data_IF_228034856108
#
_entry.id   IF_228034856108
#
_cell.length_a   1.000
_cell.length_b   1.000
_cell.length_c   1.000
_cell.angle_alpha   90.00
_cell.angle_beta   90.00
_cell.angle_gamma   90.00
#
_symmetry.space_group_name_H-M   'P 1'
#
loop_
_entity.id
_entity.type
_entity.pdbx_description
1 polymer ?
#
# COMPACT_ATOMS: atom_id res chain seq x y z
N UNK A 1 -8.68 21.82 8.77
CA UNK A 1 -9.52 22.99 8.94
C UNK A 1 -10.97 23.07 9.90
N UNK A 2 -11.42 22.53 8.97
CA UNK A 2 -13.17 22.36 9.46
C UNK A 2 -13.62 22.00 10.69
N UNK A 3 -13.01 21.23 11.75
CA UNK A 3 -12.81 21.32 12.83
C UNK A 3 -12.48 22.36 13.66
N UNK A 4 -11.38 23.15 13.39
CA UNK A 4 -10.78 23.78 14.15
C UNK A 4 -12.06 25.15 14.00
N UNK A 5 -12.62 25.67 13.00
CA UNK A 5 -13.74 26.58 12.59
C UNK A 5 -14.74 26.03 13.42
N UNK A 6 -15.67 24.98 13.58
CA UNK A 6 -16.32 24.41 14.18
C UNK A 6 -16.00 24.63 15.91
N UNK A 7 -15.09 24.05 16.17
CA UNK A 7 -14.70 24.54 17.54
C UNK A 7 -14.59 26.01 18.01
N UNK A 8 -14.37 26.91 17.06
CA UNK A 8 -14.89 28.22 17.17
C UNK A 8 -15.69 29.02 17.06
N UNK A 9 -16.90 28.40 16.73
CA UNK A 9 -18.43 28.12 16.68
C UNK A 9 -19.19 28.90 15.92
N UNK A 10 -18.13 28.85 14.32
CA UNK A 10 -18.40 28.87 13.28
C UNK A 10 -19.67 27.34 12.50
N UNK A 11 -20.60 28.46 12.18
CA UNK A 11 -21.62 27.37 11.43
C UNK A 11 -20.88 26.43 10.11
N UNK A 12 -21.47 25.42 10.19
CA UNK A 12 -20.78 24.31 9.19
C UNK A 12 -21.05 25.17 7.73
N UNK A 13 -21.82 25.69 7.45
CA UNK A 13 -21.85 26.01 6.03
C UNK A 13 -21.43 27.28 5.80
N UNK A 14 -20.96 28.35 6.74
CA UNK A 14 -20.19 29.14 6.67
C UNK A 14 -18.23 28.79 6.80
N UNK A 15 -18.01 27.42 7.11
CA UNK A 15 -17.29 26.73 7.09
C UNK A 15 -16.67 25.99 5.88
N UNK A 16 -17.16 25.64 5.49
CA UNK A 16 -17.84 24.91 4.12
C UNK A 16 -17.37 26.00 3.21
N UNK A 17 -18.37 26.98 2.84
CA UNK A 17 -17.84 28.45 2.56
C UNK A 17 -16.43 28.85 2.14
N UNK A 18 -16.01 28.93 3.67
CA UNK A 18 -14.56 29.70 3.63
C UNK A 18 -13.56 28.70 3.09
N UNK A 19 -13.63 27.33 3.20
CA UNK A 19 -13.00 26.23 2.83
C UNK A 19 -12.74 26.47 1.54
N UNK A 20 -14.30 26.66 0.78
CA UNK A 20 -14.11 26.36 -0.96
C UNK A 20 -13.58 27.47 -1.39
N UNK A 21 -14.23 28.88 -1.00
CA UNK A 21 -13.06 29.88 -1.35
C UNK A 21 -11.45 30.25 -1.38
N UNK A 22 -10.84 28.76 -0.70
CA UNK A 22 -9.67 29.06 -0.44
C UNK A 22 -8.94 27.62 -0.93
N UNK A 23 -9.71 26.99 -1.65
CA UNK A 23 -9.66 25.21 -1.99
C UNK A 23 -8.57 25.86 -3.15
N UNK A 24 -7.16 25.27 -3.23
CA UNK A 24 -5.94 24.99 -3.86
C UNK A 24 -6.60 24.50 -5.61
N UNK A 25 -7.38 23.70 -5.05
CA UNK A 25 -8.26 22.79 -6.41
C UNK A 25 -9.27 23.56 -6.66
N UNK A 26 -9.64 23.79 -7.74
CA UNK A 26 -10.78 23.71 -8.45
C UNK A 26 -11.94 23.16 -8.42
N UNK A 27 -11.69 21.65 -8.26
CA UNK A 27 -12.87 20.55 -7.91
C UNK A 27 -12.93 20.61 -6.62
N UNK A 28 -11.92 20.50 -5.78
CA UNK A 28 -12.62 20.50 -4.24
C UNK A 28 -13.12 21.72 -3.84
N UNK A 29 -13.14 22.88 -4.41
CA UNK A 29 -14.32 24.38 -4.41
C UNK A 29 -15.18 23.64 -4.62
N UNK A 30 -15.81 23.51 -5.71
CA UNK A 30 -16.88 23.03 -6.64
C UNK A 30 -17.56 22.30 -5.23
N UNK A 31 -16.60 21.22 -4.95
CA UNK A 31 -17.49 20.05 -3.85
C UNK A 31 -17.96 20.75 -3.12
N UNK A 32 -17.15 21.34 -2.13
CA UNK A 32 -17.45 21.67 -0.92
C UNK A 32 -18.59 23.34 -1.24
N UNK A 33 -19.02 23.98 -2.15
CA UNK A 33 -20.03 24.47 -2.53
C UNK A 33 -21.01 24.13 -2.78
N UNK A 34 -20.87 22.41 -3.13
CA UNK A 34 -22.73 21.58 -3.40
C UNK A 34 -22.55 21.36 -2.32
N UNK A 35 -21.45 20.81 -1.17
CA UNK A 35 -22.25 20.23 0.29
C UNK A 35 -22.49 21.32 1.73
N UNK A 36 -21.80 22.58 0.97
CA UNK A 36 -22.60 23.87 2.07
C UNK A 36 -24.30 24.27 1.49
N UNK A 37 -24.39 23.99 0.18
CA UNK A 37 -25.86 24.11 -0.38
C UNK A 37 -26.42 23.42 0.01
N UNK A 38 -26.07 21.97 0.26
CA UNK A 38 -27.18 20.80 0.77
C UNK A 38 -27.35 20.51 1.68
N UNK A 39 -26.42 21.06 3.15
CA UNK A 39 -26.79 21.76 4.34
C UNK A 39 -27.31 22.68 4.45
N UNK A 40 -27.35 24.12 3.54
CA UNK A 40 -28.23 24.87 4.01
C UNK A 40 -29.41 24.91 3.63
N UNK A 41 -29.87 23.33 2.72
CA UNK A 41 -31.50 23.05 2.23
C UNK A 41 -31.93 22.13 3.55
N UNK A 42 -30.71 21.65 4.47
CA UNK A 42 -31.33 20.84 5.42
C UNK A 42 -31.21 19.58 4.99
N UNK A 43 -30.26 19.29 4.10
CA UNK A 43 -29.80 18.04 3.92
C UNK A 43 -28.56 17.30 4.85
N UNK A 44 -28.78 15.98 5.14
CA UNK A 44 -27.85 15.61 5.98
C UNK A 44 -26.48 15.90 5.35
N UNK A 45 -25.31 16.38 6.11
CA UNK A 45 -24.05 16.67 5.76
C UNK A 45 -23.05 15.71 5.61
N UNK A 46 -23.36 13.85 6.29
CA UNK A 46 -22.73 13.11 6.17
C UNK A 46 -23.23 12.10 5.02
N UNK A 47 -24.46 11.76 4.49
CA UNK A 47 -25.12 11.99 3.51
C UNK A 47 -24.11 12.21 2.45
N UNK A 48 -24.31 13.67 2.34
CA UNK A 48 -23.94 14.31 1.02
C UNK A 48 -22.66 13.49 0.84
N UNK A 49 -21.41 13.37 1.54
CA UNK A 49 -20.59 13.32 1.56
C UNK A 49 -20.28 11.49 0.94
N UNK A 50 -21.36 10.43 1.02
CA UNK A 50 -21.00 9.22 0.31
C UNK A 50 -21.28 9.58 -1.05
N UNK A 51 -21.78 10.71 -1.98
CA UNK A 51 -21.09 11.04 -3.08
C UNK A 51 -20.48 11.45 -3.61
N UNK A 52 -18.53 11.52 -3.03
CA UNK A 52 -17.70 11.46 -3.58
C UNK A 52 -16.73 10.19 -2.30
N UNK A 53 -16.83 9.12 -2.48
CA UNK A 53 -16.76 8.29 -2.11
C UNK A 53 -14.89 8.42 -2.26
N UNK A 54 -13.99 9.01 -3.12
CA UNK A 54 -12.82 9.05 -3.36
C UNK A 54 -12.09 10.04 -2.63
N UNK A 55 -12.89 11.18 -1.94
CA UNK A 55 -12.74 12.15 -1.04
C UNK A 55 -12.87 12.00 0.56
N UNK A 56 -14.36 11.57 0.99
CA UNK A 56 -14.51 10.89 1.94
C UNK A 56 -15.25 9.38 2.03
N UNK A 57 -13.90 8.80 2.82
CA UNK A 57 -13.85 7.14 3.04
C UNK A 57 -15.19 6.73 3.79
N UNK A 58 -15.77 5.46 3.54
CA UNK A 58 -16.83 5.31 4.43
C UNK A 58 -16.63 5.47 5.84
N UNK A 59 -15.28 5.05 6.39
CA UNK A 59 -15.06 5.74 8.12
C UNK A 59 -14.79 6.65 8.56
N UNK A 60 -14.76 7.69 7.53
CA UNK A 60 -14.80 9.37 7.58
C UNK A 60 -16.45 9.23 7.51
N UNK A 61 -17.11 9.20 6.94
CA UNK A 61 -18.59 9.29 6.66
C UNK A 61 -19.40 8.99 7.61
N UNK A 62 -18.93 7.88 8.25
CA UNK A 62 -19.96 7.60 9.55
C UNK A 62 -19.30 7.83 10.38
N UNK A 63 -18.14 8.32 10.76
CA UNK A 63 -17.83 9.14 12.20
C UNK A 63 -18.68 10.49 12.30
N UNK A 64 -18.86 11.26 10.66
CA UNK A 64 -19.44 12.63 10.66
C UNK A 64 -21.16 11.90 10.50
N UNK A 65 -21.47 11.14 10.51
CA UNK A 65 -22.77 11.05 10.67
C UNK A 65 -23.15 10.38 12.19
N UNK A 66 -22.15 10.02 12.74
CA UNK A 66 -22.53 9.67 14.73
C UNK A 66 -22.57 11.01 14.74
N UNK A 67 -21.49 11.76 14.89
CA UNK A 67 -21.67 13.30 15.08
C UNK A 67 -22.80 13.91 14.70
N UNK A 68 -23.26 13.90 13.78
CA UNK A 68 -24.70 14.59 12.90
C UNK A 68 -25.68 14.42 13.76
N UNK A 69 -25.67 12.91 13.80
CA UNK A 69 -26.82 12.12 14.60
C UNK A 69 -27.20 12.50 16.09
N UNK A 70 -25.57 12.71 16.91
CA UNK A 70 -25.94 13.17 18.24
C UNK A 70 -25.92 14.45 18.37
N UNK A 71 -25.80 15.67 17.23
CA UNK A 71 -25.49 16.55 17.38
C UNK A 71 -23.91 17.36 18.32
N UNK A 72 -22.73 16.27 18.51
CA UNK A 72 -21.32 16.30 18.64
C UNK A 72 -20.85 16.32 16.65
N UNK A 73 -20.78 16.86 16.14
CA UNK A 73 -19.85 17.09 14.69
C UNK A 73 -18.36 17.54 14.99
N UNK A 74 -18.30 18.53 16.41
CA UNK A 74 -16.93 18.67 16.14
C UNK A 74 -15.88 17.79 17.10
N UNK A 75 -16.36 16.78 17.67
CA UNK A 75 -15.53 15.43 18.28
C UNK A 75 -15.71 14.68 17.30
N UNK A 76 -16.46 14.18 16.28
CA UNK A 76 -16.62 13.35 15.29
C UNK A 76 -15.48 13.72 14.37
N UNK A 77 -15.56 15.13 13.80
CA UNK A 77 -14.22 15.52 12.69
C UNK A 77 -12.79 15.51 13.66
N UNK A 78 -13.01 15.60 14.75
CA UNK A 78 -11.66 15.13 15.47
C UNK A 78 -11.18 13.69 15.11
N UNK A 79 -11.60 13.12 15.58
CA UNK A 79 -11.31 11.72 15.33
C UNK A 79 -11.45 11.35 14.01
N UNK A 80 -12.29 11.91 12.95
CA UNK A 80 -11.96 11.52 11.30
C UNK A 80 -10.72 12.14 10.95
N UNK A 81 -10.38 13.31 11.55
CA UNK A 81 -9.19 13.82 11.17
C UNK A 81 -8.07 13.37 11.70
N UNK A 82 -8.21 12.87 12.86
CA UNK A 82 -7.19 11.73 13.36
C UNK A 82 -6.19 10.13 12.68
N UNK A 83 -7.92 10.13 12.30
CA UNK A 83 -7.84 8.78 11.45
C UNK A 83 -7.21 8.81 10.16
N UNK A 84 -7.48 10.42 9.64
CA UNK A 84 -7.32 10.42 8.44
C UNK A 84 -5.56 10.55 8.21
N UNK A 85 -4.93 11.15 9.24
CA UNK A 85 -3.64 12.11 9.63
C UNK A 85 -2.80 11.01 9.47
N UNK A 86 -3.50 10.09 10.43
CA UNK A 86 -2.72 8.59 10.97
C UNK A 86 -2.53 7.56 9.66
N UNK A 87 -3.39 7.43 8.96
CA UNK A 87 -3.49 6.51 8.04
C UNK A 87 -2.53 7.07 6.99
N UNK A 88 -2.68 8.11 6.87
CA UNK A 88 -1.96 9.07 5.60
C UNK A 88 -0.10 8.90 6.11
N UNK A 89 -0.01 9.29 7.51
CA UNK A 89 1.50 8.97 8.03
C UNK A 89 1.56 7.42 7.68
N UNK A 90 0.62 6.79 8.25
CA UNK A 90 1.66 4.94 8.15
C UNK A 90 1.97 4.92 6.62
N UNK A 91 0.88 4.80 5.63
CA UNK A 91 1.45 4.87 3.91
C UNK A 91 2.20 5.34 3.67
N UNK A 92 3.08 7.25 3.99
CA UNK A 92 3.72 7.71 3.57
C UNK A 92 4.99 7.13 4.04
N UNK A 93 4.96 6.86 5.53
CA UNK A 93 6.27 6.00 6.01
C UNK A 93 6.76 4.75 5.41
N UNK A 94 5.71 3.74 4.67
CA UNK A 94 5.76 3.20 3.67
C UNK A 94 5.98 2.66 2.68
N UNK A 95 5.64 3.90 1.94
CA UNK A 95 6.13 4.09 0.67
C UNK A 95 7.63 5.23 0.69
N UNK A 96 7.71 5.59 1.40
CA UNK A 96 9.39 6.40 1.51
C UNK A 96 10.27 5.62 1.80
N UNK A 97 9.94 4.22 2.83
CA UNK A 97 10.47 3.10 2.99
C UNK A 97 11.16 2.50 1.15
N UNK A 98 10.01 2.44 0.77
CA UNK A 98 9.97 1.30 -0.30
C UNK A 98 10.52 2.94 -1.51
N UNK A 99 10.61 3.82 -1.42
CA UNK A 99 11.61 4.82 -2.60
C UNK A 99 12.45 4.59 -2.74
N UNK A 100 13.59 4.87 -2.22
CA UNK A 100 14.98 3.86 -2.45
C UNK A 100 14.88 2.98 -3.57
N UNK A 101 14.92 1.90 -2.70
CA UNK A 101 14.86 0.23 -3.77
C UNK A 101 14.04 0.50 -5.04
N UNK A 102 12.73 1.61 -5.08
CA UNK A 102 12.72 1.28 -6.59
C UNK A 102 13.10 2.47 -7.36
N UNK A 103 13.73 3.49 -7.16
CA UNK A 103 14.78 4.46 -7.91
C UNK A 103 15.80 3.40 -8.13
N UNK A 104 16.70 3.03 -7.15
CA UNK A 104 18.14 1.54 -7.68
C UNK A 104 17.26 1.01 -8.87
N UNK A 105 16.41 0.47 -8.34
CA UNK A 105 16.18 -0.49 -9.41
C UNK A 105 15.54 -0.53 -10.72
N UNK A 106 14.60 0.58 -10.64
CA UNK A 106 14.40 1.40 -11.93
C UNK A 106 15.74 1.63 -12.83
N UNK A 107 16.95 2.40 -12.29
CA UNK A 107 17.92 2.77 -12.67
C UNK A 107 18.61 1.41 -13.36
N UNK A 108 18.83 0.58 -12.55
CA UNK A 108 19.29 -0.32 -12.94
C UNK A 108 18.82 -1.00 -14.34
N UNK A 109 17.53 -1.20 -14.17
CA UNK A 109 16.84 -1.84 -15.41
C UNK A 109 16.97 -0.75 -16.80
N UNK A 110 16.88 0.65 -16.36
CA UNK A 110 17.17 1.44 -17.68
C UNK A 110 18.23 1.32 -17.98
N UNK A 111 19.62 1.27 -17.31
CA UNK A 111 20.68 1.05 -17.82
C UNK A 111 20.79 -0.34 -18.31
N UNK A 112 20.64 -1.30 -17.98
CA UNK A 112 20.53 -2.69 -18.44
C UNK A 112 20.25 -2.84 -19.41
N UNK A 113 18.86 -2.04 -19.65
CA UNK A 113 18.27 -1.96 -21.18
C UNK A 113 19.30 -1.40 -22.02
N UNK A 114 19.95 -0.26 -21.62
CA UNK A 114 20.35 0.68 -22.63
C UNK A 114 21.50 -0.28 -23.65
N UNK A 115 22.42 -0.89 -22.32
CA UNK A 115 23.26 -1.43 -22.58
C UNK A 115 23.16 -2.53 -23.91
N UNK A 116 22.21 -3.48 -23.58
CA UNK A 116 21.61 -4.39 -24.40
C UNK A 116 21.41 -4.30 -25.63
N UNK A 117 20.54 -2.96 -25.72
CA UNK A 117 19.88 -2.28 -26.90
C UNK A 117 21.13 -1.54 -27.93
N UNK A 118 21.91 -0.32 -27.09
CA UNK A 118 22.97 0.13 -27.53
C UNK A 118 24.12 -0.46 -27.84
N UNK A 119 24.87 -0.74 -27.19
CA UNK A 119 26.65 -0.68 -26.74
C UNK A 119 26.63 -2.41 -27.24
N UNK A 120 25.80 -3.90 -26.85
CA UNK A 120 26.23 -4.66 -26.75
C UNK A 120 25.73 -4.93 -28.82
N UNK A 121 25.38 -4.73 -29.81
CA UNK A 121 24.99 -4.84 -31.01
C UNK A 121 26.53 -4.10 -32.09
N UNK A 122 26.82 -3.22 -31.46
CA UNK A 122 27.96 -2.30 -31.93
C UNK A 122 29.29 -3.39 -31.67
N UNK A 123 29.47 -3.99 -30.25
CA UNK A 123 30.26 -5.31 -29.57
C UNK A 123 30.38 -6.14 -30.89
N UNK A 124 29.07 -6.68 -31.04
CA UNK A 124 29.22 -7.91 -31.66
C UNK A 124 29.21 -7.60 -33.16
N UNK A 125 29.31 -6.60 -33.89
CA UNK A 125 30.13 -5.84 -35.40
C UNK A 125 31.28 -6.25 -35.21
N UNK A 126 32.24 -5.93 -34.46
CA UNK A 126 33.74 -6.39 -34.27
C UNK A 126 33.84 -7.57 -34.37
N UNK A 127 32.80 -8.49 -33.37
CA UNK A 127 32.84 -10.16 -33.27
C UNK A 127 32.11 -10.86 -34.30
N UNK A 128 31.80 -10.35 -35.63
CA UNK A 128 31.06 -11.25 -36.93
C UNK A 128 32.20 -11.50 -37.60
N UNK A 129 33.46 -11.10 -37.74
CA UNK A 129 35.00 -11.87 -37.99
C UNK A 129 35.22 -12.76 -38.10
N UNK A 130 34.73 -13.15 -36.39
CA UNK A 130 36.08 -14.22 -35.66
C UNK A 130 35.21 -15.48 -35.43
N UNK A 131 35.46 -16.84 -36.45
CA UNK A 131 35.50 -17.67 -36.47
C UNK A 131 35.48 -18.80 -35.10
N UNK A 132 35.30 -18.30 -34.05
CA UNK A 132 35.79 -18.92 -32.76
C UNK A 132 34.00 -19.16 -32.29
N UNK A 133 34.09 -20.04 -31.35
CA UNK A 133 32.75 -20.18 -31.04
C UNK A 133 32.52 -19.81 -29.56
N UNK A 134 31.92 -18.92 -29.35
CA UNK A 134 31.71 -17.46 -28.28
C UNK A 134 30.97 -17.94 -27.43
N UNK A 135 31.23 -17.78 -25.77
CA UNK A 135 30.99 -18.52 -24.79
C UNK A 135 29.75 -18.26 -24.57
N UNK A 136 29.00 -19.25 -23.66
CA UNK A 136 27.41 -19.63 -23.62
C UNK A 136 27.21 -17.71 -22.97
N UNK A 137 27.36 -17.51 -22.07
CA UNK A 137 26.76 -15.77 -21.22
C UNK A 137 26.84 -14.87 -22.73
N UNK A 138 27.89 -15.07 -23.63
CA UNK A 138 27.80 -14.25 -24.76
C UNK A 138 26.57 -14.65 -26.12
N UNK A 139 26.60 -15.69 -26.35
CA UNK A 139 25.30 -16.73 -27.20
C UNK A 139 23.59 -16.62 -26.47
N UNK A 140 24.12 -16.03 -25.17
CA UNK A 140 22.31 -15.94 -25.03
C UNK A 140 22.21 -14.88 -24.79
N UNK A 141 22.85 -13.45 -24.85
CA UNK A 141 22.86 -12.13 -24.99
C UNK A 141 22.90 -11.62 -26.37
N UNK A 142 23.44 -12.30 -26.96
CA UNK A 142 23.57 -12.32 -28.60
C UNK A 142 22.11 -12.97 -28.92
N UNK A 143 21.42 -13.87 -28.97
CA UNK A 143 20.01 -14.24 -28.96
C UNK A 143 19.11 -13.48 -28.04
N UNK A 144 19.01 -13.13 -27.26
CA UNK A 144 18.54 -11.80 -26.59
C UNK A 144 18.54 -10.59 -28.04
N UNK A 145 19.38 -9.88 -28.03
CA UNK A 145 19.56 -8.94 -28.85
C UNK A 145 19.01 -8.80 -30.17
N UNK A 146 19.44 -10.30 -31.12
CA UNK A 146 19.33 -10.55 -32.40
C UNK A 146 17.53 -10.65 -32.21
N UNK A 147 16.99 -10.83 -31.29
CA UNK A 147 15.96 -11.17 -31.25
C UNK A 147 14.87 -9.87 -31.35
N UNK A 148 15.71 -9.01 -30.21
CA UNK A 148 15.53 -7.77 -30.48
C UNK A 148 15.43 -6.68 -31.19
N UNK A 149 16.59 -7.17 -32.25
CA UNK A 149 17.18 -5.93 -33.17
C UNK A 149 16.11 -6.56 -34.63
N UNK A 150 15.96 -7.53 -34.46
CA UNK A 150 14.89 -8.08 -35.60
C UNK A 150 13.46 -8.18 -35.39
N UNK A 151 13.04 -8.31 -34.27
CA UNK A 151 11.87 -8.42 -34.06
C UNK A 151 11.14 -7.16 -32.97
N UNK A 152 12.18 -5.71 -32.73
CA UNK A 152 11.94 -5.26 -31.44
C UNK A 152 10.74 -4.82 -31.22
N UNK A 153 9.77 -4.32 -32.15
CA UNK A 153 8.40 -3.69 -31.84
C UNK A 153 7.57 -4.98 -31.13
N UNK A 154 7.28 -6.30 -32.09
CA UNK A 154 7.09 -7.57 -31.45
C UNK A 154 7.12 -7.88 -30.09
N UNK A 155 8.63 -8.17 -29.70
CA UNK A 155 9.27 -8.68 -28.45
C UNK A 155 9.08 -7.23 -27.74
N UNK A 156 9.03 -5.95 -27.80
CA UNK A 156 8.67 -5.08 -27.12
C UNK A 156 6.90 -5.62 -26.75
N UNK A 157 5.92 -5.42 -28.10
CA UNK A 157 4.31 -5.64 -27.96
C UNK A 157 4.03 -6.95 -26.46
N UNK A 158 5.18 -7.88 -26.84
CA UNK A 158 5.08 -8.99 -26.25
C UNK A 158 5.62 -9.21 -25.00
N UNK A 159 6.44 -8.38 -24.45
CA UNK A 159 7.03 -8.11 -22.92
C UNK A 159 5.54 -7.45 -22.11
N UNK A 160 5.17 -5.75 -23.37
CA UNK A 160 4.30 -5.12 -22.43
C UNK A 160 3.27 -6.08 -22.37
N UNK A 161 2.60 -7.06 -23.43
CA UNK A 161 1.33 -7.85 -23.44
C UNK A 161 1.37 -8.28 -22.07
N UNK A 162 2.89 -9.33 -21.51
CA UNK A 162 2.98 -9.80 -20.60
C UNK A 162 3.07 -9.56 -19.38
N UNK A 163 3.89 -8.13 -19.43
CA UNK A 163 3.48 -7.10 -17.77
C UNK A 163 2.27 -6.62 -18.08
N UNK A 164 1.47 -6.58 -18.88
CA UNK A 164 -0.20 -6.28 -18.64
C UNK A 164 -1.01 -6.85 -18.19
N UNK A 165 -0.68 -8.62 -18.88
CA UNK A 165 -1.51 -9.84 -18.66
C UNK A 165 -1.60 -10.23 -17.08
N UNK A 166 -0.02 -10.40 -16.38
CA UNK A 166 0.60 -10.23 -15.32
C UNK A 166 0.18 -9.40 -14.33
N UNK A 167 -0.03 -7.80 -14.52
CA UNK A 167 -0.66 -6.84 -13.74
C UNK A 167 -2.38 -6.92 -13.79
N UNK A 168 -2.85 -7.18 -14.78
CA UNK A 168 -4.09 -7.91 -15.10
C UNK A 168 -4.45 -9.21 -14.00
N UNK A 169 -3.65 -10.15 -13.94
CA UNK A 169 -3.64 -11.15 -13.07
C UNK A 169 -3.59 -10.90 -11.68
N UNK A 170 -2.38 -10.08 -11.30
CA UNK A 170 -2.20 -10.01 -9.98
C UNK A 170 -3.33 -8.66 -9.55
N UNK A 171 -4.15 -8.41 -10.33
CA UNK A 171 -5.04 -7.14 -10.04
C UNK A 171 -6.60 -8.31 -9.85
N UNK A 172 -6.67 -9.34 -10.32
CA UNK A 172 -7.72 -10.39 -10.27
C UNK A 172 -7.88 -10.57 -9.20
N UNK A 173 -8.98 -10.83 -8.68
CA UNK A 173 -9.41 -11.34 -7.35
C UNK A 173 -8.69 -12.85 -6.75
N UNK A 174 -8.95 -13.77 -7.27
CA UNK A 174 -7.84 -14.71 -6.98
C UNK A 174 -6.25 -14.70 -7.00
N UNK A 175 -5.79 -14.01 -8.18
CA UNK A 175 -4.07 -12.69 -7.90
C UNK A 175 -3.65 -12.26 -6.97
N UNK A 176 -4.93 -10.98 -6.51
CA UNK A 176 -4.39 -10.41 -4.82
C UNK A 176 -4.74 -11.70 -4.01
N UNK A 177 -5.23 -12.30 -3.91
CA UNK A 177 -5.59 -13.21 -2.63
C UNK A 177 -3.86 -14.48 -2.75
N UNK A 178 -3.70 -14.77 -4.08
CA UNK A 178 -2.21 -15.25 -3.88
C UNK A 178 -1.22 -14.63 -3.61
N UNK A 179 -1.34 -13.60 -3.91
CA UNK A 179 0.01 -12.58 -4.02
C UNK A 179 0.19 -12.21 -2.78
N UNK A 180 -1.38 -11.67 -1.62
CA UNK A 180 -1.20 -11.29 -0.24
C UNK A 180 -0.66 -12.29 0.38
N UNK A 181 -0.96 -14.13 -0.21
CA UNK A 181 -0.73 -15.13 0.95
C UNK A 181 0.78 -15.16 0.61
N UNK A 182 1.33 -15.08 -0.29
CA UNK A 182 2.77 -15.20 -0.39
C UNK A 182 3.41 -14.03 -0.18
N UNK A 183 2.88 -12.92 0.36
CA UNK A 183 3.68 -11.85 0.73
C UNK A 183 3.38 -12.09 2.31
N UNK A 184 2.65 -12.97 3.01
CA UNK A 184 2.61 -12.86 4.36
C UNK A 184 3.69 -14.13 5.02
N UNK A 185 3.86 -14.93 3.79
CA UNK A 185 5.34 -15.89 3.93
C UNK A 185 6.26 -15.55 3.72
N UNK A 186 6.43 -14.48 2.85
CA UNK A 186 7.83 -14.14 2.84
C UNK A 186 8.98 -13.24 4.14
N UNK A 187 9.24 -14.13 4.81
CA UNK A 187 9.87 -13.35 6.27
C UNK A 187 9.48 -12.27 6.97
N UNK A 188 11.02 -11.56 6.44
CA UNK A 188 10.89 -10.52 7.20
C UNK A 188 9.90 -9.38 6.32
N UNK A 189 9.23 -9.73 5.40
CA UNK A 189 8.15 -8.58 4.91
C UNK A 189 6.84 -9.22 4.77
N UNK A 190 6.78 -10.36 5.32
CA UNK A 190 5.79 -11.41 5.83
C UNK A 190 5.24 -10.75 7.15
N UNK A 191 6.26 -10.17 7.98
CA UNK A 191 6.11 -9.73 9.46
C UNK A 191 5.64 -8.16 9.41
N UNK A 192 6.12 -7.34 8.68
CA UNK A 192 5.41 -5.76 8.45
C UNK A 192 4.56 -6.16 7.81
N UNK A 193 3.49 -7.03 7.21
CA UNK A 193 2.61 -7.19 6.07
C UNK A 193 1.66 -6.80 7.39
N UNK A 194 1.57 -8.04 8.27
CA UNK A 194 1.00 -8.34 8.80
C UNK A 194 1.18 -7.35 10.36
N UNK A 195 1.84 -6.60 10.78
CA UNK A 195 1.81 -5.45 12.11
C UNK A 195 1.21 -4.27 11.30
N UNK A 196 1.08 -4.33 9.58
CA UNK A 196 1.04 -2.51 9.33
C UNK A 196 -0.99 -3.42 9.24
N UNK A 197 -1.62 -4.51 8.99
CA UNK A 197 -2.70 -4.28 8.57
C UNK A 197 -3.51 -4.81 9.81
N UNK A 198 -2.28 -5.25 11.07
CA UNK A 198 -2.85 -5.48 13.12
C UNK A 198 -3.36 -3.91 13.18
N UNK A 199 -2.05 -2.89 12.76
CA UNK A 199 -2.08 -1.46 13.60
C UNK A 199 -2.96 -0.63 12.77
N UNK A 200 -3.52 -0.90 11.05
CA UNK A 200 -4.53 -0.31 10.60
C UNK A 200 -5.70 -0.79 11.53
N UNK A 201 -6.33 -1.85 11.67
CA UNK A 201 -7.97 -2.32 12.56
C UNK A 201 -7.33 -1.84 13.44
N UNK A 202 -6.64 -2.48 14.28
CA UNK A 202 -6.84 -1.58 15.71
C UNK A 202 -6.71 -0.01 15.95
N UNK A 203 -6.65 1.09 15.12
CA UNK A 203 -6.77 2.18 14.62
C UNK A 203 -7.76 2.67 14.09
N UNK A 204 -8.37 2.03 13.03
CA UNK A 204 -9.80 2.39 12.81
C UNK A 204 -11.16 1.67 13.57
N UNK A 205 -10.95 0.52 14.17
CA UNK A 205 -11.65 -0.04 15.04
C UNK A 205 -11.73 1.22 16.45
N UNK A 206 -10.59 1.13 17.23
CA UNK A 206 -10.40 2.04 18.50
C UNK A 206 -10.99 3.57 17.84
N UNK A 207 -10.71 3.75 16.60
CA UNK A 207 -11.30 5.53 16.49
C UNK A 207 -13.27 5.43 16.54
N UNK A 208 -13.83 4.22 15.70
CA UNK A 208 -14.90 4.03 15.50
C UNK A 208 -15.58 3.63 17.00
N UNK A 209 -15.05 2.87 17.87
CA UNK A 209 -15.81 2.41 19.11
C UNK A 209 -15.62 4.31 20.13
N UNK A 210 -14.72 4.83 19.77
CA UNK A 210 -14.55 6.02 20.66
C UNK A 210 -15.90 7.19 20.32
N UNK A 211 -16.63 6.62 19.46
CA UNK A 211 -17.56 7.55 18.71
C UNK A 211 -18.66 7.09 19.02
N UNK A 212 -19.03 5.48 19.89
CA UNK A 212 -20.29 4.89 20.51
C UNK A 212 -21.48 3.97 18.92
N UNK A 213 -20.11 4.18 18.39
CA UNK A 213 -20.89 3.22 16.97
C UNK A 213 -20.76 1.93 17.42
N UNK A 214 -21.77 0.74 17.07
CA UNK A 214 -21.38 -0.65 17.81
C UNK A 214 -20.85 -1.18 17.00
N UNK A 215 -20.48 -2.15 17.75
CA UNK A 215 -18.72 -3.16 17.77
C UNK A 215 -19.25 -3.77 16.24
N UNK A 216 -20.22 -3.56 15.62
CA UNK A 216 -20.56 -5.26 14.60
C UNK A 216 -20.43 -4.17 13.42
N UNK A 217 -21.19 -2.74 13.33
CA UNK A 217 -20.99 -1.97 12.60
C UNK A 217 -19.09 -1.26 12.22
N UNK A 218 -18.97 -1.14 13.34
CA UNK A 218 -17.42 -1.07 13.55
C UNK A 218 -16.58 -1.89 12.88
N UNK A 219 -16.69 -2.83 13.11
CA UNK A 219 -16.24 -4.23 12.41
C UNK A 219 -16.22 -4.27 10.61
N UNK A 220 -17.63 -4.13 10.69
CA UNK A 220 -17.82 -4.03 8.47
C UNK A 220 -17.18 -3.00 8.19
N UNK A 221 -17.25 -1.27 9.06
CA UNK A 221 -16.29 -0.82 8.63
C UNK A 221 -15.30 -0.76 8.57
N UNK A 222 -14.56 -1.29 9.28
CA UNK A 222 -12.61 -1.81 9.29
C UNK A 222 -12.80 -2.60 8.70
N UNK A 223 -13.29 -3.56 8.16
CA UNK A 223 -13.40 -4.50 6.91
C UNK A 223 -13.10 -4.01 5.38
N UNK A 224 -14.19 -2.91 5.67
CA UNK A 224 -14.31 -2.15 4.00
C UNK A 224 -12.38 -1.32 4.17
N UNK A 225 -11.81 -1.08 5.08
CA UNK A 225 -10.41 0.11 4.86
C UNK A 225 -9.53 -1.05 4.69
N UNK A 226 -9.83 -2.50 4.38
CA UNK A 226 -8.84 -3.04 4.54
C UNK A 226 -7.96 -3.19 3.17
N UNK A 227 -7.26 -3.30 2.27
CA UNK A 227 -6.65 -4.17 0.95
C UNK A 227 -6.20 -5.07 1.08
N UNK A 228 -5.56 -5.78 2.02
CA UNK A 228 -5.57 -7.07 2.06
C UNK A 228 -6.40 -8.02 2.27
N UNK A 229 -6.66 -9.08 1.62
CA UNK A 229 -8.15 -9.88 1.48
C UNK A 229 -8.34 -10.81 2.30
N UNK A 230 -7.38 -11.04 3.23
CA UNK A 230 -6.92 -11.88 4.12
C UNK A 230 -8.07 -11.67 5.77
N UNK A 231 -7.21 -10.55 5.87
CA UNK A 231 -7.46 -9.78 6.68
C UNK A 231 -8.87 -9.53 6.56
N UNK A 232 -9.32 -8.91 5.32
CA UNK A 232 -10.93 -8.31 5.39
C UNK A 232 -11.71 -9.50 5.46
N UNK A 233 -11.23 -10.39 5.25
CA UNK A 233 -12.28 -11.63 5.17
C UNK A 233 -12.09 -11.93 6.81
N UNK A 234 -11.06 -12.36 7.37
CA UNK A 234 -10.92 -11.80 8.52
C UNK A 234 -11.70 -11.47 9.49
N UNK A 235 -12.00 -10.15 9.70
CA UNK A 235 -12.64 -8.88 10.26
C UNK A 235 -14.12 -8.97 9.93
N UNK A 236 -15.01 -9.52 8.55
CA UNK A 236 -15.76 -9.80 7.95
C UNK A 236 -16.59 -10.98 9.08
N UNK A 237 -15.87 -11.91 8.82
CA UNK A 237 -15.87 -13.02 9.71
C UNK A 237 -16.39 -12.96 11.08
N UNK A 238 -15.16 -11.48 11.74
CA UNK A 238 -15.62 -11.38 13.53
C UNK A 238 -16.48 -10.69 13.55
N UNK A 239 -17.29 -9.96 12.59
CA UNK A 239 -18.39 -8.77 12.74
C UNK A 239 -19.95 -9.70 12.78
N UNK A 240 -19.48 -11.17 11.87
CA UNK A 240 -20.54 -11.96 11.74
C UNK A 240 -20.55 -12.75 13.29
N UNK A 241 -19.81 -13.31 13.59
CA UNK A 241 -19.32 -13.81 15.02
C UNK A 241 -20.06 -13.25 16.05
N UNK A 242 -19.55 -11.90 16.40
CA UNK A 242 -19.64 -10.98 17.35
C UNK A 242 -21.52 -10.36 17.10
N UNK A 243 -22.06 -10.79 15.89
CA UNK A 243 -23.57 -9.98 15.81
C UNK A 243 -24.21 -11.36 16.23
N UNK A 244 -23.54 -12.64 15.86
CA UNK A 244 -24.68 -13.47 17.13
C UNK A 244 -24.25 -13.89 18.59
N UNK A 245 -23.65 -12.96 18.99
CA UNK A 245 -23.24 -13.18 20.27
C UNK A 245 -22.10 -13.30 21.06
N UNK A 246 -21.06 -14.18 19.96
CA UNK A 246 -19.66 -14.64 20.38
C UNK A 246 -19.38 -13.18 20.61
N UNK A 247 -17.79 -13.29 21.16
CA UNK A 247 -17.02 -12.13 21.46
C UNK A 247 -15.40 -12.38 20.38
N UNK A 248 -15.12 -10.87 20.54
CA UNK A 248 -14.38 -10.59 19.06
C UNK A 248 -13.30 -11.23 19.38
N UNK A 249 -12.65 -11.92 20.84
CA UNK A 249 -11.57 -12.53 21.03
C UNK A 249 -11.67 -14.17 20.55
N UNK A 250 -12.86 -14.62 20.35
CA UNK A 250 -13.51 -16.23 20.05
C UNK A 250 -12.97 -15.73 18.12
N UNK A 251 -13.89 -14.66 18.08
CA UNK A 251 -13.44 -14.32 16.47
C UNK A 251 -11.78 -14.56 15.81
N UNK A 252 -11.56 -13.62 16.65
CA UNK A 252 -9.66 -13.40 16.26
C UNK A 252 -9.05 -14.73 16.49
N UNK A 253 -9.61 -15.42 17.26
CA UNK A 253 -8.99 -17.13 17.73
C UNK A 253 -8.95 -17.54 16.36
N UNK A 254 -10.09 -18.08 15.41
CA UNK A 254 -9.95 -18.90 14.22
C UNK A 254 -9.01 -18.43 13.42
N UNK A 255 -8.78 -16.86 13.65
CA UNK A 255 -7.56 -16.58 12.34
C UNK A 255 -6.26 -16.20 13.40
N UNK A 256 -5.78 -16.85 13.84
CA UNK A 256 -4.54 -16.76 14.74
C UNK A 256 -3.39 -17.26 13.70
N UNK A 257 -3.06 -17.63 12.60
CA UNK A 257 -2.12 -17.11 11.30
C UNK A 257 -1.84 -15.89 11.13
N UNK A 258 -2.85 -14.90 11.05
CA UNK A 258 -2.71 -13.41 11.00
C UNK A 258 -3.11 -12.68 11.97
N UNK A 259 -3.43 -13.01 13.44
CA UNK A 259 -3.39 -12.22 14.26
C UNK A 259 -2.33 -12.84 15.69
N UNK A 260 -1.12 -11.95 15.60
CA UNK A 260 -0.05 -11.96 16.69
C UNK A 260 -1.15 -12.76 18.57
N UNK A 261 -0.82 -13.32 19.14
CA UNK A 261 -1.08 -14.28 20.50
C UNK A 261 -1.45 -12.73 21.06
N UNK A 262 -0.56 -11.85 21.54
CA UNK A 262 -0.20 -10.55 21.95
C UNK A 262 -1.91 -9.70 21.62
N UNK A 263 -1.98 -9.86 20.05
CA UNK A 263 -3.17 -8.73 19.73
C UNK A 263 -4.18 -9.67 20.52
N UNK A 264 -4.64 -10.83 20.51
CA UNK A 264 -5.84 -11.60 20.51
C UNK A 264 -5.55 -11.42 22.13
N UNK A 265 -4.74 -11.50 23.24
CA UNK A 265 -4.78 -11.22 24.29
C UNK A 265 -5.35 -10.28 24.72
N UNK A 266 -5.14 -8.89 24.43
CA UNK A 266 -5.32 -7.26 24.74
C UNK A 266 -6.83 -7.20 23.90
N UNK A 267 -7.23 -7.96 23.00
CA UNK A 267 -8.43 -7.93 22.87
C UNK A 267 -9.51 -8.21 23.72
N UNK A 268 -8.85 -9.47 24.67
CA UNK A 268 -9.70 -9.91 25.81
C UNK A 268 -9.56 -9.34 26.69
N UNK A 269 -8.31 -8.98 27.22
CA UNK A 269 -8.88 -8.16 28.25
C UNK A 269 -9.22 -7.01 28.25
N UNK A 270 -9.32 -6.16 27.08
CA UNK A 270 -10.08 -5.55 26.44
C UNK A 270 -11.85 -5.00 26.12
N UNK A 271 -12.24 -6.24 25.81
CA UNK A 271 -13.42 -6.53 25.80
C UNK A 271 -13.98 -7.07 27.62
N UNK A 272 -13.46 -7.91 28.70
CA UNK A 272 -13.61 -8.31 29.75
C UNK A 272 -13.49 -6.85 30.51
N UNK A 273 -12.57 -6.02 30.33
CA UNK A 273 -12.95 -4.62 31.06
C UNK A 273 -13.55 -3.69 30.30
N UNK A 274 -14.50 -4.04 29.05
CA UNK A 274 -15.38 -2.86 28.42
C UNK A 274 -14.68 -1.95 28.11
N UNK A 275 -12.81 -1.65 28.18
CA UNK A 275 -12.08 -0.57 27.43
C UNK A 275 -10.97 -1.17 25.96
N UNK A 276 -11.78 -1.66 25.11
CA UNK A 276 -11.77 -2.39 24.02
C UNK A 276 -10.96 -0.94 23.29
N UNK A 277 -11.53 0.40 23.39
CA UNK A 277 -11.28 1.33 22.64
C UNK A 277 -10.40 2.01 22.83
N UNK A 278 -9.54 1.74 24.28
CA UNK A 278 -8.02 2.60 24.51
C UNK A 278 -6.72 1.48 24.75
N UNK A 279 -7.53 -0.12 24.77
CA UNK A 279 -6.43 -1.10 24.25
C UNK A 279 -6.16 -1.09 22.64
N UNK A 280 -6.82 -1.00 22.21
CA UNK A 280 -6.85 -1.20 20.78
C UNK A 280 -5.78 -0.15 20.30
N UNK A 281 -6.22 1.09 21.02
CA UNK A 281 -5.26 2.87 20.60
C UNK A 281 -3.92 1.75 20.80
N UNK A 282 -3.96 1.40 21.94
CA UNK A 282 -1.97 0.93 22.51
C UNK A 282 -1.72 0.46 21.64
N UNK A 283 -2.81 -0.92 20.81
CA UNK A 283 -2.12 -1.53 19.89
C UNK A 283 -1.84 -1.34 19.05
N UNK A 284 -2.86 -0.12 18.23
CA UNK A 284 -1.97 0.73 17.34
C UNK A 284 -0.57 1.46 17.57
N UNK A 285 -0.63 2.20 18.68
CA UNK A 285 0.69 3.15 18.67
C UNK A 285 1.74 1.69 19.12
N UNK A 286 1.67 0.53 19.39
CA UNK A 286 2.63 -0.25 19.25
C UNK A 286 3.51 -0.74 18.23
N UNK A 287 2.45 -1.07 17.46
CA UNK A 287 2.81 -1.67 16.18
C UNK A 287 2.62 -0.55 15.23
N UNK A 288 2.57 0.32 14.72
CA UNK A 288 3.09 1.83 14.37
C UNK A 288 4.24 2.04 14.66
N UNK A 289 4.75 1.78 15.93
CA UNK A 289 6.29 1.85 16.42
C UNK A 289 7.23 0.97 15.68
N UNK A 290 6.61 -0.79 15.94
CA UNK A 290 7.75 -1.29 15.44
C UNK A 290 7.75 -1.64 13.78
N UNK A 291 6.82 -1.26 13.37
CA UNK A 291 6.52 -0.64 11.73
C UNK A 291 8.06 0.06 11.54
N UNK A 292 8.03 1.21 12.19
CA UNK A 292 9.05 1.93 12.02
C UNK A 292 10.30 1.63 11.95
N UNK A 293 10.72 1.09 13.42
CA UNK A 293 12.03 -0.06 13.09
C UNK A 293 11.80 -1.40 12.14
N UNK A 294 11.10 -1.74 11.78
CA UNK A 294 11.00 -3.19 10.87
C UNK A 294 11.20 -2.09 9.67
N UNK A 295 10.73 -0.94 8.86
CA UNK A 295 10.86 -0.71 7.64
C UNK A 295 12.21 0.12 7.53
N UNK A 296 12.97 0.56 9.18
CA UNK A 296 14.54 0.59 8.61
C UNK A 296 15.52 -0.42 8.71
N UNK A 297 15.17 -1.04 9.56
CA UNK A 297 15.98 -2.58 9.57
C UNK A 297 16.19 -3.38 7.99
N UNK A 298 14.93 -3.50 7.18
CA UNK A 298 14.68 -3.41 6.05
C UNK A 298 15.07 -2.75 5.11
N UNK A 299 15.26 -1.18 4.96
CA UNK A 299 16.21 -0.25 4.25
C UNK A 299 17.61 -1.30 4.39
N UNK A 300 18.07 -0.94 5.67
CA UNK A 300 19.88 -1.51 5.99
C UNK A 300 20.33 -2.67 5.14
N UNK A 301 18.93 -3.76 5.17
CA UNK A 301 19.37 -5.17 4.51
C UNK A 301 19.15 -4.84 3.11
N UNK A 302 18.29 -4.32 2.37
CA UNK A 302 18.12 -3.93 1.18
C UNK A 302 19.60 -3.67 0.43
N UNK A 303 20.17 -2.16 1.09
CA UNK A 303 21.03 -1.84 0.42
C UNK A 303 22.20 -2.63 -0.19
N UNK A 304 22.95 -3.72 0.75
CA UNK A 304 24.13 -5.01 0.96
C UNK A 304 23.14 -5.82 -0.17
N UNK A 305 22.33 -5.92 -0.39
CA UNK A 305 21.56 -7.11 -1.40
C UNK A 305 21.85 -6.19 -2.78
N UNK A 306 21.05 -4.48 -3.10
CA UNK A 306 21.37 -4.49 -4.36
C UNK A 306 22.95 -4.10 -4.86
N UNK A 307 23.46 -4.11 -3.41
CA UNK A 307 25.34 -3.97 -3.85
C UNK A 307 25.61 -5.61 -5.07
N UNK A 308 25.10 -6.25 -4.27
CA UNK A 308 25.63 -7.27 -4.85
C UNK A 308 24.91 -7.79 -5.80
N UNK A 309 23.75 -7.43 -6.24
CA UNK A 309 23.18 -7.61 -7.45
C UNK A 309 22.90 -7.13 -8.68
N UNK A 310 23.77 -5.40 -8.27
CA UNK A 310 24.40 -4.56 -9.72
C UNK A 310 26.07 -4.91 -9.25
N UNK A 311 26.22 -5.57 -8.59
CA UNK A 311 28.11 -6.11 -8.72
C UNK A 311 27.94 -7.49 -9.45
N UNK A 312 27.20 -8.25 -9.38
CA UNK A 312 26.98 -9.66 -10.49
C UNK A 312 26.42 -9.26 -11.32
N UNK A 313 25.46 -8.40 -11.87
CA UNK A 313 25.04 -7.88 -13.16
C UNK A 313 26.09 -6.84 -13.79
N UNK A 314 26.68 -6.49 -13.33
CA UNK A 314 28.12 -5.70 -14.04
C UNK A 314 29.44 -6.79 -14.06
N UNK A 315 29.12 -7.42 -13.53
CA UNK A 315 30.47 -8.53 -13.20
C UNK A 315 29.95 -9.66 -14.53
N UNK A 316 28.65 -10.16 -14.81
CA UNK A 316 28.62 -10.75 -15.83
C UNK A 316 28.29 -10.20 -17.52
N UNK A 317 28.03 -8.53 -17.11
CA UNK A 317 28.27 -7.82 -18.38
C UNK A 317 29.71 -8.00 -18.36
N UNK A 318 30.87 -7.17 -17.91
CA UNK A 318 31.96 -7.51 -17.66
C UNK A 318 32.66 -8.40 -18.55
N UNK A 319 32.27 -9.95 -17.90
CA UNK A 319 32.65 -11.09 -18.28
C UNK A 319 31.96 -11.22 -20.02
N UNK A 320 30.39 -11.09 -20.31
CA UNK A 320 30.01 -11.68 -21.39
C UNK A 320 31.09 -10.52 -22.57
N UNK A 321 31.33 -9.47 -22.13
CA UNK A 321 31.74 -8.61 -23.33
C UNK A 321 33.60 -8.53 -23.15
N UNK A 322 34.37 -8.67 -22.11
CA UNK A 322 35.61 -8.89 -22.30
C UNK A 322 35.62 -10.65 -22.67
N UNK A 323 35.61 -11.57 -22.21
CA UNK A 323 35.67 -12.93 -22.61
C UNK A 323 35.83 -13.17 -24.26
N UNK A 324 34.79 -12.73 -24.51
CA UNK A 324 35.01 -12.91 -26.13
C UNK A 324 36.43 -12.24 -27.02
N UNK A 325 36.39 -10.58 -26.49
CA UNK A 325 37.71 -9.60 -26.73
C UNK A 325 39.17 -10.75 -26.18
N UNK A 326 39.18 -11.17 -25.24
CA UNK A 326 40.34 -11.77 -25.25
C UNK A 326 40.55 -13.46 -26.03
N UNK A 327 39.13 -13.84 -26.44
CA UNK A 327 39.25 -14.96 -27.27
C UNK A 327 39.77 -14.67 -28.74
N UNK A 328 39.17 -13.46 -29.38
CA UNK A 328 39.95 -13.41 -30.61
C UNK A 328 41.19 -12.41 -30.61
N UNK A 329 41.97 -11.84 -29.21
CA UNK A 329 43.44 -11.26 -29.51
C UNK A 329 44.25 -12.71 -29.25
N UNK A 330 43.70 -13.74 -28.75
CA UNK A 330 44.86 -14.96 -28.49
C UNK A 330 44.37 -15.66 -30.09
N UNK A 331 43.69 -15.36 -31.07
CA UNK A 331 43.25 -16.35 -31.86
C UNK A 331 44.29 -15.62 -33.52
N UNK A 332 44.80 -13.92 -33.33
CA UNK A 332 45.04 -13.39 -34.33
C UNK A 332 46.67 -13.44 -33.51
#
# INVERSE_FOLDING_TARGET
HLRVMLRAGISLSRCLESLGSHAEQRRVGEILGVLRASVERGESFAERLTTYPGLFPPVVVELIRAGEATGTLEPALTEAAAHLRKTHELRSRVRGALMYPSIVLSAMVVLGVGVVVFILPRLLDIFRGVTVPLPLPTRVLLALSDAIARHGIVVGAAVVAIIAALIAAARSDPGRALSHRIILHLGRLGRIAREVNVARIARTLSGLLRTDIPIVRSLELTAATLTNVHYRAAITDAAAVVARGGTLRDALEHHRGLFPPTVIQMVAVGEEAAALDRLLTDVANFYEEDIDLSLRNLTTIIEPLLMLVIGAAVGFLAVAVLQPMYTVAQAI
#
